data_IF_630585565871
#
_entry.id   IF_630585565871
#
_cell.length_a   1.000
_cell.length_b   1.000
_cell.length_c   1.000
_cell.angle_alpha   90.00
_cell.angle_beta   90.00
_cell.angle_gamma   90.00
#
_symmetry.space_group_name_H-M   'P 1'
#
loop_
_entity.id
_entity.type
_entity.pdbx_description
1 polymer ?
#
# COMPACT_ATOMS: atom_id res chain seq x y z
N UNK A 1 -34.35 -1.64 43.92
CA UNK A 1 -33.47 -1.98 44.82
C UNK A 1 -33.61 -2.80 46.60
N UNK A 2 -34.22 -3.97 45.96
CA UNK A 2 -33.31 -4.72 47.07
C UNK A 2 -33.62 -6.34 46.65
N UNK A 3 -33.88 -7.15 45.43
CA UNK A 3 -34.92 -8.07 44.86
C UNK A 3 -33.59 -8.31 43.90
N UNK A 4 -32.05 -8.15 43.59
CA UNK A 4 -30.83 -8.27 42.83
C UNK A 4 -29.42 -8.82 44.08
N UNK A 5 -29.77 -9.59 44.48
CA UNK A 5 -28.72 -10.26 45.36
C UNK A 5 -28.49 -12.00 45.88
N UNK A 6 -29.64 -12.08 45.30
CA UNK A 6 -30.04 -13.73 45.66
C UNK A 6 -29.15 -15.14 44.18
N UNK A 7 -28.83 -14.18 43.17
CA UNK A 7 -28.50 -14.87 41.97
C UNK A 7 -27.09 -15.11 41.87
N UNK A 8 -26.23 -14.69 42.96
CA UNK A 8 -24.90 -14.99 42.41
C UNK A 8 -24.13 -16.07 43.29
N UNK A 9 -24.72 -16.85 44.44
CA UNK A 9 -24.09 -17.88 45.51
C UNK A 9 -24.49 -19.60 44.94
N UNK A 10 -25.00 -19.44 43.86
CA UNK A 10 -25.74 -21.04 43.73
C UNK A 10 -24.91 -21.66 42.57
N UNK A 11 -24.03 -20.31 41.83
CA UNK A 11 -23.46 -21.38 40.57
C UNK A 11 -21.58 -21.78 40.90
N UNK A 12 -21.23 -21.84 42.26
CA UNK A 12 -20.26 -22.21 42.96
C UNK A 12 -20.67 -23.69 43.30
N UNK A 13 -20.97 -24.17 43.80
CA UNK A 13 -21.43 -25.56 43.89
C UNK A 13 -21.52 -26.62 43.46
N UNK A 14 -21.58 -27.09 41.69
CA UNK A 14 -21.93 -27.85 40.79
C UNK A 14 -20.66 -27.53 39.80
N UNK A 15 -19.33 -26.95 40.14
CA UNK A 15 -18.76 -27.28 39.68
C UNK A 15 -17.39 -27.97 40.53
N UNK A 16 -17.83 -28.90 41.59
CA UNK A 16 -16.60 -29.44 42.18
C UNK A 16 -17.65 -30.91 42.06
N UNK A 17 -17.59 -31.86 41.36
CA UNK A 17 -18.06 -33.28 41.46
C UNK A 17 -18.33 -34.16 40.16
N UNK A 18 -17.34 -33.30 39.22
CA UNK A 18 -16.88 -33.64 37.67
C UNK A 18 -15.60 -34.40 37.27
N UNK A 19 -14.99 -35.38 38.50
CA UNK A 19 -13.93 -36.06 37.87
C UNK A 19 -14.37 -37.58 38.42
N UNK A 20 -14.36 -38.13 38.03
CA UNK A 20 -14.86 -40.07 38.08
C UNK A 20 -15.94 -40.11 37.58
N UNK A 21 -15.76 -41.40 36.42
CA UNK A 21 -16.69 -41.81 35.70
C UNK A 21 -17.51 -41.21 34.60
N UNK A 22 -16.96 -41.29 33.25
CA UNK A 22 -17.57 -42.98 32.38
C UNK A 22 -18.44 -42.97 32.05
N UNK A 23 -18.32 -43.16 30.86
CA UNK A 23 -19.43 -43.78 29.39
C UNK A 23 -20.96 -42.90 29.37
N UNK A 24 -21.35 -42.60 28.43
CA UNK A 24 -22.67 -42.76 27.16
C UNK A 24 -24.07 -42.82 27.85
N UNK A 25 -24.92 -41.93 27.12
CA UNK A 25 -26.32 -42.30 26.54
C UNK A 25 -27.07 -41.60 27.78
N UNK A 26 -28.20 -40.83 26.30
CA UNK A 26 -29.62 -40.63 26.34
C UNK A 26 -30.10 -39.73 27.51
N UNK A 27 -30.58 -38.89 27.28
CA UNK A 27 -31.86 -38.27 27.02
C UNK A 27 -32.66 -37.49 25.96
N UNK A 28 -32.74 -37.65 25.04
CA UNK A 28 -33.90 -37.02 24.10
C UNK A 28 -35.25 -37.15 25.10
N UNK A 29 -36.09 -36.08 24.84
CA UNK A 29 -37.30 -35.81 25.05
C UNK A 29 -37.94 -35.04 26.42
N UNK A 30 -37.89 -33.68 25.95
CA UNK A 30 -38.73 -32.65 26.73
C UNK A 30 -38.59 -31.48 25.49
N UNK A 31 -39.50 -31.47 24.50
CA UNK A 31 -39.72 -29.99 23.70
C UNK A 31 -41.07 -30.03 22.93
N UNK A 32 -42.23 -30.53 24.03
CA UNK A 32 -43.01 -29.44 23.64
C UNK A 32 -43.68 -28.91 24.68
N UNK A 33 -44.14 -27.35 24.46
CA UNK A 33 -44.66 -26.24 24.75
C UNK A 33 -43.67 -25.17 25.30
N UNK A 34 -43.11 -24.31 24.64
CA UNK A 34 -43.03 -23.46 24.82
C UNK A 34 -43.82 -21.83 24.71
N UNK A 35 -44.07 -21.02 25.92
CA UNK A 35 -44.89 -19.90 25.93
C UNK A 35 -44.71 -18.66 24.29
N UNK A 36 -46.15 -18.37 23.93
CA UNK A 36 -46.00 -17.65 22.66
C UNK A 36 -45.69 -16.39 22.91
N UNK A 37 -44.94 -15.88 24.42
CA UNK A 37 -44.24 -14.47 24.87
C UNK A 37 -43.18 -14.87 24.51
N UNK A 38 -42.35 -15.60 24.22
CA UNK A 38 -41.05 -16.09 23.81
C UNK A 38 -40.83 -16.13 22.26
N UNK A 39 -41.86 -16.73 21.63
CA UNK A 39 -42.09 -16.68 20.11
C UNK A 39 -41.58 -14.92 19.32
N UNK A 40 -42.46 -14.34 20.23
CA UNK A 40 -42.69 -12.49 19.84
C UNK A 40 -41.51 -12.00 20.01
N UNK A 41 -40.56 -12.24 20.97
CA UNK A 41 -39.32 -11.62 21.29
C UNK A 41 -38.62 -12.35 20.39
N UNK A 42 -38.07 -14.23 20.10
CA UNK A 42 -37.45 -14.42 19.19
C UNK A 42 -38.06 -13.83 17.77
N UNK A 43 -38.62 -13.55 17.45
CA UNK A 43 -39.42 -12.89 15.94
C UNK A 43 -38.79 -11.03 16.12
N UNK A 44 -38.43 -10.60 17.06
CA UNK A 44 -37.86 -8.86 16.79
C UNK A 44 -36.50 -9.29 16.90
N UNK A 45 -35.73 -10.40 16.73
CA UNK A 45 -34.28 -10.26 16.43
C UNK A 45 -34.27 -10.98 15.19
N UNK A 46 -35.02 -10.69 14.41
CA UNK A 46 -35.11 -11.57 13.51
C UNK A 46 -34.42 -10.27 12.23
N UNK A 47 -33.18 -10.30 11.73
CA UNK A 47 -32.34 -9.54 10.59
C UNK A 47 -32.24 -8.59 10.64
N UNK A 48 -31.20 -8.31 11.98
CA UNK A 48 -30.34 -6.50 11.38
C UNK A 48 -30.01 -7.16 10.21
N UNK A 49 -30.24 -6.14 8.95
CA UNK A 49 -29.90 -5.80 7.95
C UNK A 49 -28.57 -5.93 7.48
N UNK A 50 -27.60 -6.82 6.49
CA UNK A 50 -26.64 -6.89 6.38
C UNK A 50 -26.08 -5.01 6.07
N UNK A 51 -24.75 -5.14 6.79
CA UNK A 51 -24.18 -3.55 7.18
C UNK A 51 -23.71 -3.40 5.76
N UNK A 52 -24.08 -3.72 4.82
CA UNK A 52 -23.14 -3.65 3.12
C UNK A 52 -24.65 -3.68 2.53
N UNK A 53 -24.43 -2.99 1.61
CA UNK A 53 -25.34 -3.21 0.01
C UNK A 53 -24.05 -2.27 -1.10
N UNK A 54 -24.23 -3.72 -1.96
CA UNK A 54 -24.25 -3.38 -3.14
C UNK A 54 -24.92 -3.88 -4.61
N UNK A 55 -24.83 -3.25 -5.39
CA UNK A 55 -25.16 -3.29 -6.61
C UNK A 55 -25.14 -4.85 -7.24
N UNK A 56 -26.28 -5.54 -8.01
CA UNK A 56 -25.75 -6.56 -8.74
C UNK A 56 -24.19 -6.71 -9.40
N UNK A 57 -24.43 -6.09 -10.51
CA UNK A 57 -22.89 -5.49 -10.97
C UNK A 57 -21.87 -5.34 -9.96
N UNK A 58 -22.08 -5.00 -8.86
CA UNK A 58 -20.52 -4.86 -7.91
C UNK A 58 -20.51 -5.83 -7.26
N UNK A 59 -21.33 -6.85 -6.89
CA UNK A 59 -21.12 -8.07 -6.21
C UNK A 59 -20.49 -9.01 -7.54
N UNK A 60 -21.16 -9.13 -8.38
CA UNK A 60 -20.88 -9.81 -9.49
C UNK A 60 -19.28 -9.55 -10.26
N UNK A 61 -18.87 -8.22 -10.52
CA UNK A 61 -17.41 -7.98 -10.59
C UNK A 61 -16.53 -8.47 -9.82
N UNK A 62 -17.13 -8.01 -8.30
CA UNK A 62 -16.37 -8.40 -6.81
C UNK A 62 -15.90 -10.08 -7.09
N UNK A 63 -16.88 -10.76 -7.06
CA UNK A 63 -16.88 -12.06 -7.02
C UNK A 63 -16.20 -12.88 -7.66
N UNK A 64 -15.50 -12.12 -9.29
CA UNK A 64 -14.72 -12.69 -10.05
C UNK A 64 -13.27 -12.36 -9.71
N UNK A 65 -12.93 -11.47 -8.78
CA UNK A 65 -11.63 -11.18 -9.09
C UNK A 65 -11.53 -12.43 -7.15
N UNK A 66 -12.65 -12.03 -5.88
CA UNK A 66 -11.79 -12.81 -5.01
C UNK A 66 -12.26 -14.66 -5.91
N UNK A 67 -12.99 -15.27 -6.73
CA UNK A 67 -12.61 -16.68 -7.55
C UNK A 67 -10.64 -16.53 -7.74
N UNK A 68 -10.50 -15.59 -8.56
CA UNK A 68 -8.72 -15.75 -8.52
C UNK A 68 -8.27 -16.16 -7.77
N UNK A 69 -8.79 -15.25 -6.83
CA UNK A 69 -7.97 -15.57 -5.37
C UNK A 69 -8.07 -17.19 -4.44
N UNK A 70 -9.51 -16.96 -4.61
CA UNK A 70 -9.66 -18.66 -4.24
C UNK A 70 -9.04 -19.63 -5.17
N UNK A 71 -8.94 -19.48 -6.44
CA UNK A 71 -7.97 -20.65 -7.23
C UNK A 71 -7.06 -20.79 -7.02
N UNK A 72 -6.07 -19.19 -6.92
CA UNK A 72 -4.53 -19.34 -6.62
C UNK A 72 -4.59 -19.53 -5.04
N UNK A 73 -5.65 -19.53 -4.34
CA UNK A 73 -5.02 -19.85 -2.91
C UNK A 73 -5.96 -20.71 -2.03
N UNK A 74 -6.23 -21.95 -2.58
CA UNK A 74 -7.36 -22.96 -2.27
C UNK A 74 -7.27 -23.41 -0.63
N UNK A 75 -6.20 -22.87 0.31
CA UNK A 75 -6.66 -22.99 1.65
C UNK A 75 -7.38 -22.11 2.16
N UNK A 76 -7.65 -21.23 1.33
CA UNK A 76 -9.05 -20.19 1.85
C UNK A 76 -10.24 -21.01 1.99
N UNK A 77 -10.58 -22.27 0.81
CA UNK A 77 -12.10 -22.72 1.36
C UNK A 77 -13.06 -21.91 0.66
N UNK A 78 -12.92 -20.68 -0.02
CA UNK A 78 -13.97 -19.95 -0.61
C UNK A 78 -14.56 -20.68 -1.42
N UNK A 79 -16.30 -20.77 -1.41
CA UNK A 79 -16.98 -21.26 -2.22
C UNK A 79 -18.21 -20.90 -2.30
N UNK A 80 -19.13 -20.75 -3.75
CA UNK A 80 -20.67 -20.24 -3.68
C UNK A 80 -20.13 -18.60 -4.52
N UNK A 81 -21.20 -18.17 -4.36
CA UNK A 81 -21.59 -16.29 -4.39
C UNK A 81 -21.59 -15.43 -4.00
N UNK A 82 -21.73 -15.78 -2.69
CA UNK A 82 -22.18 -15.04 -1.64
C UNK A 82 -20.45 -14.29 -0.82
N UNK A 83 -19.88 -13.87 -1.31
CA UNK A 83 -18.65 -13.55 -0.77
C UNK A 83 -18.74 -13.20 0.92
N UNK A 84 -19.55 -12.37 1.36
CA UNK A 84 -19.68 -11.82 2.44
C UNK A 84 -20.01 -12.54 3.58
N UNK A 85 -20.06 -13.76 3.16
CA UNK A 85 -19.81 -15.45 4.11
C UNK A 85 -18.72 -15.76 4.24
N UNK A 86 -17.45 -15.49 3.37
CA UNK A 86 -16.49 -15.86 3.23
C UNK A 86 -15.78 -15.60 4.48
N UNK A 87 -14.91 -16.99 5.41
CA UNK A 87 -13.93 -16.58 6.13
C UNK A 87 -12.85 -15.67 5.56
N UNK A 88 -12.64 -14.86 6.45
CA UNK A 88 -11.24 -13.61 6.38
C UNK A 88 -11.85 -12.77 5.18
N UNK A 89 -13.23 -12.53 4.64
CA UNK A 89 -14.04 -11.22 3.86
C UNK A 89 -14.84 -10.68 4.79
N UNK A 90 -14.88 -9.64 5.22
CA UNK A 90 -15.66 -8.13 5.81
C UNK A 90 -16.23 -7.68 4.42
N UNK A 91 -17.33 -7.71 4.72
CA UNK A 91 -18.39 -6.75 3.71
C UNK A 91 -18.64 -5.64 4.57
N UNK A 92 -18.68 -4.08 4.30
CA UNK A 92 -19.39 -2.90 5.19
C UNK A 92 -19.52 -2.03 4.07
N UNK A 93 -20.82 -1.64 4.54
CA UNK A 93 -21.20 -0.37 3.76
C UNK A 93 -21.14 -1.36 1.72
N UNK A 94 -20.34 -0.37 0.89
CA UNK A 94 -19.88 -0.59 -0.29
C UNK A 94 -18.21 -0.99 -0.35
N UNK A 95 -17.90 -1.43 0.41
CA UNK A 95 -16.51 -1.71 0.52
C UNK A 95 -16.54 -2.91 1.40
N UNK A 96 -15.03 -4.46 0.35
CA UNK A 96 -14.86 -5.51 0.70
C UNK A 96 -13.34 -5.22 1.10
N UNK A 97 -13.21 -5.55 2.38
CA UNK A 97 -11.72 -5.78 2.76
C UNK A 97 -12.12 -7.56 2.50
N UNK A 98 -10.42 -8.04 2.12
CA UNK A 98 -10.20 -9.05 2.40
C UNK A 98 -8.68 -9.55 3.47
N UNK A 99 -9.17 -9.78 4.44
CA UNK A 99 -7.85 -9.83 5.38
C UNK A 99 -8.10 -11.02 6.08
N UNK A 100 -6.71 -11.87 5.77
CA UNK A 100 -6.06 -13.18 6.45
C UNK A 100 -5.96 -12.48 7.68
N UNK A 101 -6.21 -13.54 8.47
CA UNK A 101 -5.64 -13.39 10.01
C UNK A 101 -5.58 -14.47 10.66
N UNK A 102 -4.49 -15.03 11.38
CA UNK A 102 -4.00 -16.32 11.59
C UNK A 102 -4.27 -17.64 10.42
N UNK A 103 -4.08 -18.66 10.77
CA UNK A 103 -4.21 -20.15 9.72
C UNK A 103 -3.47 -19.80 8.62
N UNK A 104 -2.10 -20.37 8.80
CA UNK A 104 -1.04 -20.36 7.51
C UNK A 104 -1.96 -20.61 5.81
N UNK A 105 -2.23 -20.12 5.26
CA UNK A 105 -2.72 -20.01 3.81
C UNK A 105 -1.91 -20.23 3.07
N UNK A 106 -1.88 -20.83 2.02
CA UNK A 106 -0.81 -21.54 1.26
C UNK A 106 -1.82 -21.36 -0.34
N UNK A 107 -0.45 -20.43 -1.08
CA UNK A 107 -0.86 -19.99 -2.47
C UNK A 107 -0.04 -19.52 -3.33
N UNK A 108 -0.44 -18.52 -3.98
CA UNK A 108 0.23 -17.68 -5.25
C UNK A 108 -0.57 -16.65 -5.31
N UNK A 109 -0.04 -15.15 -5.71
CA UNK A 109 -0.65 -13.95 -6.26
C UNK A 109 -1.21 -14.38 -7.67
N UNK A 110 -2.38 -14.16 -7.65
CA UNK A 110 -3.55 -14.40 -9.28
C UNK A 110 -3.25 -13.32 -10.06
N UNK A 111 -3.07 -13.06 -10.99
CA UNK A 111 -3.42 -12.54 -12.28
C UNK A 111 -5.06 -12.29 -12.53
N UNK A 112 -5.04 -11.00 -12.52
CA UNK A 112 -6.62 -10.83 -12.52
C UNK A 112 -6.60 -10.37 -14.00
N UNK A 113 -7.85 -11.04 -14.42
CA UNK A 113 -9.04 -11.67 -15.67
C UNK A 113 -8.97 -10.57 -15.87
N UNK A 114 -8.61 -10.39 -17.24
CA UNK A 114 -9.49 -9.51 -18.89
C UNK A 114 -11.04 -9.27 -18.79
N UNK A 115 -11.85 -9.67 -18.45
CA UNK A 115 -12.98 -9.62 -18.75
C UNK A 115 -14.03 -9.21 -17.69
N UNK A 116 -13.24 -8.10 -17.18
CA UNK A 116 -14.05 -7.53 -15.41
C UNK A 116 -13.97 -6.25 -15.56
N UNK A 117 -14.96 -5.26 -15.14
CA UNK A 117 -15.49 -3.58 -14.87
C UNK A 117 -15.16 -3.85 -14.04
N UNK A 118 -13.68 -2.81 -13.94
CA UNK A 118 -12.75 -3.19 -12.67
C UNK A 118 -13.51 -1.60 -12.06
N UNK A 119 -14.19 -0.71 -12.27
CA UNK A 119 -14.43 0.34 -12.00
C UNK A 119 -16.26 -0.16 -11.13
N UNK A 120 -16.84 -1.63 -11.37
CA UNK A 120 -17.69 -1.91 -9.97
C UNK A 120 -16.89 -3.45 -9.25
N UNK A 121 -15.76 -3.07 -8.85
CA UNK A 121 -14.92 -3.87 -8.42
C UNK A 121 -14.54 -3.00 -6.58
N UNK A 122 -14.99 -3.57 -5.91
CA UNK A 122 -15.49 -3.35 -4.41
C UNK A 122 -14.00 -3.63 -3.18
N UNK A 123 -13.36 -4.17 -4.01
CA UNK A 123 -12.18 -4.16 -3.07
C UNK A 123 -11.32 -3.05 -2.73
N UNK A 124 -11.42 -3.18 -1.38
CA UNK A 124 -10.72 -1.80 -0.90
C UNK A 124 -9.62 -2.39 0.07
N UNK A 125 -9.31 -3.46 0.51
CA UNK A 125 -8.61 -3.92 0.90
C UNK A 125 -7.81 -5.33 0.70
N UNK A 126 -6.62 -5.21 0.83
CA UNK A 126 -5.96 -7.04 0.42
C UNK A 126 -5.19 -6.91 1.73
N UNK A 127 -5.25 -7.56 2.90
CA UNK A 127 -4.70 -7.80 4.09
C UNK A 127 -3.55 -9.21 3.91
N UNK A 128 -2.74 -9.58 3.62
CA UNK A 128 -1.72 -11.22 3.67
C UNK A 128 -0.81 -10.77 4.11
N UNK A 129 -1.07 -10.10 5.52
CA UNK A 129 0.40 -10.03 6.51
C UNK A 129 0.72 -11.20 7.09
N UNK A 130 2.36 -11.43 7.23
CA UNK A 130 3.04 -12.35 7.73
C UNK A 130 2.28 -14.12 7.86
N UNK A 131 2.43 -14.02 6.20
CA UNK A 131 2.27 -15.07 6.14
C UNK A 131 3.28 -16.37 5.69
N UNK A 132 4.29 -16.03 6.03
CA UNK A 132 5.51 -16.46 5.66
C UNK A 132 6.12 -17.17 4.69
N UNK A 133 6.27 -18.21 4.39
CA UNK A 133 6.64 -19.24 3.00
C UNK A 133 5.33 -19.51 2.67
N UNK A 134 3.96 -18.99 2.55
CA UNK A 134 2.79 -19.72 2.50
C UNK A 134 2.23 -19.22 1.14
N UNK A 135 2.34 -17.63 1.25
CA UNK A 135 1.74 -16.91 0.78
C UNK A 135 3.42 -16.51 -0.45
N UNK A 136 3.50 -17.28 -1.92
CA UNK A 136 4.59 -16.91 -2.93
C UNK A 136 3.97 -16.27 -4.32
N UNK A 137 4.62 -16.10 -5.30
CA UNK A 137 4.79 -16.18 -6.78
C UNK A 137 4.69 -14.23 -6.64
N UNK A 138 4.99 -13.77 -7.96
CA UNK A 138 5.36 -12.43 -8.43
C UNK A 138 4.40 -11.42 -7.95
N UNK A 139 4.34 -10.11 -7.77
CA UNK A 139 3.59 -8.69 -7.51
C UNK A 139 2.49 -8.99 -9.28
N UNK A 140 1.76 -9.05 -9.18
CA UNK A 140 1.09 -9.30 -10.46
C UNK A 140 0.76 -8.06 -11.04
N UNK A 141 0.77 -7.27 -12.69
CA UNK A 141 0.62 -6.04 -12.97
C UNK A 141 -0.54 -5.70 -13.31
N UNK A 142 -1.18 -7.18 -13.28
CA UNK A 142 -2.90 -6.60 -13.46
C UNK A 142 -3.52 -6.03 -12.13
N UNK A 143 -2.89 -6.09 -10.90
CA UNK A 143 -3.35 -5.43 -9.93
C UNK A 143 -3.67 -3.77 -10.31
N UNK A 144 -2.56 -3.62 -10.95
CA UNK A 144 -3.13 -1.83 -11.69
C UNK A 144 -4.62 -1.60 -11.86
N UNK A 145 -5.11 -2.10 -12.14
CA UNK A 145 -6.70 -2.21 -12.34
C UNK A 145 -7.29 -2.29 -11.31
N UNK A 146 -7.32 -2.79 -9.96
CA UNK A 146 -7.88 -1.90 -8.89
C UNK A 146 -8.56 -1.00 -8.27
N UNK A 147 -9.30 -0.20 -9.20
CA UNK A 147 -9.71 1.27 -8.92
C UNK A 147 -9.85 2.06 -7.39
N UNK A 148 -10.42 1.24 -6.76
CA UNK A 148 -11.20 1.43 -5.35
C UNK A 148 -10.22 0.40 -4.01
N UNK A 149 -9.37 0.29 -4.53
CA UNK A 149 -8.00 -0.78 -3.76
C UNK A 149 -7.18 0.62 -2.97
N UNK A 150 -7.79 0.77 -1.54
CA UNK A 150 -7.05 1.45 -1.03
C UNK A 150 -5.53 1.50 0.09
N UNK A 151 -5.81 -0.27 0.30
CA UNK A 151 -4.90 -0.71 1.52
C UNK A 151 -4.20 -1.94 0.74
N UNK A 152 -2.90 -2.45 0.82
CA UNK A 152 -2.39 -2.89 0.54
C UNK A 152 -1.17 -3.65 1.31
N UNK A 153 -1.52 -4.71 2.17
CA UNK A 153 -0.27 -5.38 2.95
C UNK A 153 -0.23 -6.54 2.69
N UNK A 154 1.30 -6.85 2.09
CA UNK A 154 1.85 -8.29 1.97
C UNK A 154 2.94 -8.53 2.57
N UNK A 155 3.72 -7.53 3.72
CA UNK A 155 4.68 -7.73 4.47
C UNK A 155 4.96 -9.36 4.78
N UNK A 156 6.00 -9.61 5.26
CA UNK A 156 6.44 -11.32 5.95
C UNK A 156 5.71 -12.36 5.32
N UNK A 157 5.70 -12.01 4.01
CA UNK A 157 5.78 -12.99 2.80
C UNK A 157 6.65 -13.37 2.11
N UNK A 158 6.45 -14.31 1.48
CA UNK A 158 7.51 -15.13 0.21
C UNK A 158 7.33 -14.76 -1.23
N UNK A 159 6.45 -13.64 -1.20
CA UNK A 159 6.32 -12.77 -2.57
C UNK A 159 7.63 -12.15 -3.04
N UNK A 160 7.58 -12.14 -4.46
CA UNK A 160 9.20 -12.19 -5.14
C UNK A 160 8.82 -11.28 -6.32
N UNK A 161 9.82 -11.19 -6.99
CA UNK A 161 9.91 -10.10 -8.22
C UNK A 161 10.23 -8.58 -8.09
N UNK A 162 9.85 -7.92 -8.98
CA UNK A 162 9.86 -6.22 -9.11
C UNK A 162 8.47 -5.84 -8.47
N UNK A 163 8.53 -4.39 -8.24
CA UNK A 163 7.30 -4.19 -8.09
C UNK A 163 7.16 -3.26 -9.38
N UNK A 164 5.58 -3.74 -9.95
CA UNK A 164 4.93 -3.44 -11.20
C UNK A 164 5.12 -2.00 -11.70
N UNK A 165 5.36 -1.20 -12.85
CA UNK A 165 5.11 0.24 -13.16
C UNK A 165 3.93 0.54 -12.84
N UNK A 166 2.96 -0.64 -13.36
CA UNK A 166 1.09 -0.80 -13.92
C UNK A 166 0.57 -0.19 -12.86
N UNK A 167 1.01 -0.11 -11.44
CA UNK A 167 0.56 -0.21 -10.42
C UNK A 167 0.27 1.59 -10.00
N UNK A 168 1.31 2.47 -10.79
CA UNK A 168 0.87 4.11 -11.13
C UNK A 168 -0.22 4.11 -11.18
N UNK A 169 -1.79 3.66 -11.79
CA UNK A 169 -2.79 3.52 -11.95
C UNK A 169 -3.42 3.10 -10.82
N UNK A 170 -2.97 2.89 -9.61
CA UNK A 170 -3.69 2.75 -8.46
C UNK A 170 -3.67 4.01 -7.48
N UNK A 171 -4.76 5.04 -8.35
CA UNK A 171 -5.24 5.97 -7.44
C UNK A 171 -5.70 6.08 -6.05
N UNK A 172 -6.22 5.31 -5.68
CA UNK A 172 -7.10 5.60 -4.46
C UNK A 172 -6.12 4.73 -2.78
N UNK A 173 -4.98 3.98 -3.62
CA UNK A 173 -4.43 3.27 -2.90
C UNK A 173 -3.55 4.48 -1.83
N UNK A 174 -3.75 4.23 -0.60
CA UNK A 174 -3.08 5.18 0.46
C UNK A 174 -1.83 4.24 1.05
N UNK A 175 -2.02 3.10 1.54
CA UNK A 175 -0.94 2.39 1.91
C UNK A 175 -0.45 1.09 1.30
N UNK A 176 0.57 1.09 1.01
CA UNK A 176 1.52 -0.52 0.66
C UNK A 176 2.21 -0.30 1.70
N UNK A 177 2.20 -2.37 1.87
CA UNK A 177 3.61 -2.42 2.47
C UNK A 177 3.74 -4.23 2.49
N UNK A 178 4.75 -4.14 1.89
CA UNK A 178 5.96 -5.40 1.35
C UNK A 178 7.28 -6.05 2.40
N UNK A 179 6.90 -4.91 3.54
CA UNK A 179 8.39 -5.56 4.28
C UNK A 179 8.68 -7.01 4.33
N UNK A 180 10.18 -7.11 4.93
CA UNK A 180 10.50 -8.61 4.66
C UNK A 180 9.69 -9.53 3.85
N UNK A 181 9.97 -9.07 2.71
CA UNK A 181 9.50 -10.22 1.30
C UNK A 181 10.94 -10.29 0.24
N UNK A 182 10.98 -11.14 -0.59
CA UNK A 182 11.87 -11.35 -1.55
C UNK A 182 11.70 -10.52 -2.91
N UNK A 183 11.08 -9.37 -2.63
CA UNK A 183 11.02 -8.38 -3.67
C UNK A 183 11.97 -7.46 -4.21
N UNK A 184 12.32 -7.75 -5.26
CA UNK A 184 13.88 -7.01 -5.42
C UNK A 184 13.53 -5.96 -6.96
N UNK A 185 14.64 -5.72 -7.72
CA UNK A 185 14.64 -4.52 -8.93
C UNK A 185 14.80 -3.02 -8.04
N UNK A 186 14.33 -1.99 -8.95
CA UNK A 186 14.33 -0.77 -8.44
C UNK A 186 13.02 0.11 -8.20
N UNK A 187 13.18 0.97 -7.72
CA UNK A 187 11.64 1.76 -7.40
C UNK A 187 11.12 2.77 -8.92
N UNK A 188 9.86 2.02 -9.02
CA UNK A 188 8.99 2.34 -10.58
C UNK A 188 8.99 4.14 -10.45
N UNK A 189 9.16 5.19 -11.19
CA UNK A 189 9.87 6.40 -11.19
C UNK A 189 7.86 6.54 -11.72
N UNK A 190 7.33 5.37 -12.42
CA UNK A 190 5.99 5.96 -12.87
C UNK A 190 5.01 5.97 -11.48
N UNK A 191 5.11 5.65 -10.37
CA UNK A 191 4.69 5.49 -9.27
C UNK A 191 4.17 6.85 -8.74
N UNK A 192 5.12 8.11 -9.23
CA UNK A 192 4.90 9.41 -9.19
C UNK A 192 3.43 9.78 -8.94
N UNK A 193 2.46 8.48 -9.94
CA UNK A 193 1.08 8.72 -10.41
C UNK A 193 0.04 8.54 -9.43
N UNK A 194 0.66 8.24 -8.74
CA UNK A 194 -0.17 7.75 -7.56
C UNK A 194 -0.49 8.58 -5.66
N UNK A 195 -1.29 9.32 -6.50
CA UNK A 195 -1.50 10.71 -5.73
C UNK A 195 -2.02 10.82 -4.29
N UNK A 196 -2.64 9.52 -3.98
CA UNK A 196 -3.17 9.33 -2.77
C UNK A 196 -2.19 8.58 -2.09
N UNK A 197 -0.87 7.46 -2.23
CA UNK A 197 -0.36 7.07 -1.47
C UNK A 197 0.36 7.82 -0.64
N UNK A 198 0.40 7.46 0.91
CA UNK A 198 0.36 8.20 2.32
C UNK A 198 1.57 7.35 2.62
N UNK A 199 1.35 6.08 3.29
CA UNK A 199 2.18 5.60 3.63
C UNK A 199 2.87 4.62 2.69
N UNK A 200 4.39 4.21 2.45
CA UNK A 200 5.07 3.28 1.62
C UNK A 200 5.94 2.48 2.65
N UNK A 201 5.93 1.09 3.05
CA UNK A 201 6.37 0.20 4.15
C UNK A 201 7.30 -0.54 2.85
N UNK A 202 8.65 -0.29 2.57
CA UNK A 202 9.53 -1.54 1.65
C UNK A 202 10.85 -2.00 2.36
N UNK A 203 11.00 -2.03 3.83
CA UNK A 203 12.10 -2.23 4.40
C UNK A 203 12.28 -3.91 4.21
N UNK A 204 14.12 -4.02 4.64
CA UNK A 204 14.02 -5.71 4.36
C UNK A 204 13.82 -6.58 3.24
N UNK A 205 13.80 -5.68 2.44
CA UNK A 205 14.20 -6.49 0.87
C UNK A 205 15.18 -6.52 0.01
N UNK A 206 15.25 -7.26 -1.00
CA UNK A 206 15.61 -7.34 -2.60
C UNK A 206 15.97 -5.83 -3.62
N UNK A 207 15.32 -4.62 -3.17
CA UNK A 207 15.37 -3.44 -4.11
C UNK A 207 16.15 -3.10 -4.02
N UNK A 208 17.01 -2.38 -5.49
CA UNK A 208 18.32 -1.97 -5.80
C UNK A 208 17.80 -0.45 -6.65
N UNK A 209 19.20 -0.08 -7.24
CA UNK A 209 19.06 1.16 -8.07
C UNK A 209 19.02 2.32 -6.99
N UNK A 210 18.60 3.54 -7.61
CA UNK A 210 18.82 4.86 -7.75
C UNK A 210 16.86 4.96 -6.96
N UNK A 211 16.88 6.21 -6.24
CA UNK A 211 15.94 7.07 -5.67
C UNK A 211 15.32 7.66 -6.83
N UNK A 212 14.19 7.25 -7.06
CA UNK A 212 13.20 7.74 -8.89
C UNK A 212 13.14 9.61 -8.00
N UNK A 213 13.77 10.48 -8.46
CA UNK A 213 13.83 12.07 -8.46
C UNK A 213 12.38 12.35 -9.21
N UNK A 214 11.90 11.64 -9.51
CA UNK A 214 10.29 12.19 -10.39
C UNK A 214 9.34 12.14 -9.12
N UNK A 215 9.56 11.34 -7.66
CA UNK A 215 8.68 10.78 -6.93
C UNK A 215 8.77 12.34 -5.58
N UNK A 216 9.59 13.34 -6.29
CA UNK A 216 9.19 14.78 -5.77
C UNK A 216 7.74 15.46 -5.94
N UNK A 217 7.23 14.95 -6.97
CA UNK A 217 6.01 15.53 -6.99
C UNK A 217 4.66 14.70 -6.41
N UNK A 218 4.84 13.43 -5.85
CA UNK A 218 4.12 12.77 -5.12
C UNK A 218 3.15 13.79 -4.16
N UNK A 219 2.10 14.22 -3.83
CA UNK A 219 1.15 15.08 -3.62
C UNK A 219 0.95 14.09 -1.76
N UNK A 220 0.71 13.04 -1.75
CA UNK A 220 0.43 12.63 -0.49
C UNK A 220 1.33 11.68 0.20
N UNK A 221 2.32 11.76 0.09
CA UNK A 221 3.77 11.00 0.51
C UNK A 221 3.79 11.10 1.45
N UNK A 222 3.37 10.51 2.89
CA UNK A 222 4.14 11.08 4.24
C UNK A 222 5.01 10.11 5.13
N UNK A 223 5.30 9.03 4.49
CA UNK A 223 5.99 8.03 5.37
C UNK A 223 6.58 6.96 4.63
N UNK A 224 7.69 7.23 4.47
CA UNK A 224 8.09 5.98 3.57
C UNK A 224 9.82 5.31 4.04
N UNK A 225 9.67 3.97 3.99
CA UNK A 225 10.58 3.46 4.91
C UNK A 225 11.38 2.47 3.80
N UNK A 226 12.59 2.98 3.36
CA UNK A 226 13.41 2.15 2.53
C UNK A 226 14.62 1.19 3.10
N UNK A 227 14.82 1.51 4.52
CA UNK A 227 16.08 0.76 5.34
C UNK A 227 16.22 -0.45 5.12
N UNK A 228 17.50 -0.69 5.10
CA UNK A 228 17.42 -2.43 4.65
C UNK A 228 17.41 -3.01 3.16
N UNK A 229 17.87 -2.39 2.30
CA UNK A 229 17.74 -2.47 0.96
C UNK A 229 18.47 -2.60 0.43
N UNK A 230 19.29 -2.44 -0.87
CA UNK A 230 20.51 -2.76 -1.79
C UNK A 230 20.54 -1.02 -2.66
N UNK A 231 19.55 -0.20 -2.47
CA UNK A 231 19.74 1.17 -2.70
C UNK A 231 21.00 2.09 -3.17
N UNK A 232 21.31 2.05 -4.58
CA UNK A 232 22.62 3.13 -4.66
C UNK A 232 22.32 4.67 -5.13
N UNK A 233 23.52 4.92 -5.47
CA UNK A 233 23.44 6.36 -6.14
C UNK A 233 23.56 7.38 -4.75
N UNK A 234 23.43 8.75 -5.14
CA UNK A 234 22.89 9.78 -4.37
C UNK A 234 21.69 10.21 -3.88
N UNK A 235 21.31 10.53 -3.06
CA UNK A 235 20.07 11.17 -2.69
C UNK A 235 19.23 12.05 -3.65
N UNK A 236 18.30 12.13 -4.04
CA UNK A 236 17.55 12.92 -4.91
C UNK A 236 17.49 14.11 -3.96
N UNK A 237 18.09 15.54 -4.64
CA UNK A 237 17.95 16.90 -3.88
C UNK A 237 16.50 17.53 -3.73
N UNK A 238 15.71 16.83 -5.17
CA UNK A 238 14.67 17.40 -5.17
C UNK A 238 13.24 16.74 -4.17
N UNK A 239 13.84 15.69 -3.47
CA UNK A 239 12.96 14.81 -2.41
C UNK A 239 12.68 16.48 -1.15
N UNK A 240 13.37 16.89 -1.01
CA UNK A 240 13.17 18.43 -0.62
C UNK A 240 11.84 19.48 -0.73
N UNK A 241 11.31 18.89 -1.99
CA UNK A 241 10.25 19.76 -2.34
C UNK A 241 8.77 18.93 -2.22
N UNK A 242 8.85 17.32 -1.54
CA UNK A 242 7.54 16.89 -1.28
C UNK A 242 7.06 17.32 -0.09
N UNK A 243 5.35 17.87 -0.50
CA UNK A 243 4.98 18.32 0.04
C UNK A 243 4.64 17.70 1.45
N UNK A 244 4.16 16.28 1.14
CA UNK A 244 3.48 15.73 2.31
C UNK A 244 4.59 14.91 3.17
N UNK A 245 5.70 14.93 2.78
CA UNK A 245 6.92 13.75 2.98
C UNK A 245 7.31 14.60 4.96
N UNK A 246 6.92 13.91 5.99
CA UNK A 246 7.47 13.52 7.11
C UNK A 246 8.20 12.65 7.95
N UNK A 247 8.72 11.22 7.43
CA UNK A 247 9.35 10.45 7.70
C UNK A 247 9.76 9.50 6.79
N UNK A 248 11.08 9.52 6.15
CA UNK A 248 12.14 9.00 5.57
C UNK A 248 13.61 8.02 6.48
N UNK A 249 13.23 6.53 6.46
CA UNK A 249 13.93 5.97 6.39
C UNK A 249 14.81 5.56 5.14
N UNK A 250 15.93 5.29 5.08
CA UNK A 250 17.09 4.75 4.68
C UNK A 250 18.56 4.15 5.03
N UNK A 251 18.70 4.15 6.15
CA UNK A 251 19.42 3.43 6.79
C UNK A 251 20.10 1.99 6.14
N UNK A 252 20.66 1.20 6.38
CA UNK A 252 21.24 -0.45 5.73
C UNK A 252 21.22 -0.15 4.66
N UNK A 253 21.58 0.96 3.50
CA UNK A 253 21.95 0.95 2.31
C UNK A 253 23.18 1.09 1.40
N UNK A 254 23.18 1.01 0.06
CA UNK A 254 24.46 1.52 -0.27
C UNK A 254 24.36 3.03 -1.39
N UNK A 255 23.82 3.73 -0.39
CA UNK A 255 23.97 5.40 -0.88
C UNK A 255 25.51 5.50 -0.77
N UNK A 256 25.60 6.86 -1.97
CA UNK A 256 26.79 7.09 -1.65
C UNK A 256 26.42 8.90 -1.98
N UNK A 257 27.80 9.75 -1.44
CA UNK A 257 27.53 11.06 -1.59
C UNK A 257 27.04 11.48 -0.07
N UNK A 258 26.90 12.78 -0.03
CA UNK A 258 25.95 13.56 1.18
C UNK A 258 24.65 13.45 1.43
N UNK A 259 23.99 13.22 2.67
CA UNK A 259 22.82 14.36 2.50
C UNK A 259 22.74 15.43 1.66
N UNK A 260 21.77 16.30 0.88
CA UNK A 260 21.73 17.18 0.52
C UNK A 260 20.78 18.14 1.32
N UNK A 261 21.78 19.42 0.89
CA UNK A 261 21.98 20.85 1.57
C UNK A 261 19.99 21.08 1.65
N UNK A 262 19.68 21.15 0.80
CA UNK A 262 18.21 21.26 0.40
C UNK A 262 16.98 20.14 1.80
N UNK A 263 17.96 19.08 2.18
CA UNK A 263 16.91 18.08 2.90
C UNK A 263 17.16 18.87 4.58
N UNK A 264 18.03 19.77 5.11
CA UNK A 264 18.68 20.17 6.22
C UNK A 264 17.35 20.82 6.43
N UNK A 265 16.95 21.47 4.86
CA UNK A 265 15.85 23.17 5.53
C UNK A 265 14.47 22.17 5.24
N UNK A 266 14.34 21.21 5.32
CA UNK A 266 12.86 20.38 4.84
C UNK A 266 12.61 20.02 6.22
N UNK A 267 10.82 19.89 5.62
CA UNK A 267 10.19 19.81 6.79
C UNK A 267 9.84 18.05 7.28
N UNK A 268 10.84 16.97 6.45
CA UNK A 268 11.06 15.53 7.16
C UNK A 268 12.25 15.69 8.05
N UNK A 269 11.94 14.13 8.33
CA UNK A 269 13.00 13.44 9.45
C UNK A 269 13.65 12.62 8.84
N UNK A 270 15.11 12.70 8.17
CA UNK A 270 15.43 11.76 7.75
C UNK A 270 16.12 10.81 9.12
N UNK A 271 16.39 9.70 8.60
CA UNK A 271 17.46 8.69 9.46
C UNK A 271 18.14 7.86 8.23
N UNK A 272 19.35 8.25 7.72
CA UNK A 272 20.09 7.49 7.00
C UNK A 272 21.49 7.15 7.28
N UNK A 273 22.60 6.23 6.81
CA UNK A 273 23.61 5.77 7.21
C UNK A 273 25.02 6.64 8.07
N UNK A 274 25.53 6.80 8.53
CA UNK A 274 26.50 7.98 9.22
C UNK A 274 27.21 8.31 8.35
N UNK A 275 27.54 7.29 7.46
CA UNK A 275 28.62 7.72 5.90
C UNK A 275 27.98 8.81 5.47
N UNK A 276 26.46 9.25 5.15
CA UNK A 276 26.32 9.50 4.05
C UNK A 276 25.96 11.39 5.15
N UNK A 277 25.90 11.01 6.31
CA UNK A 277 25.88 12.27 7.36
C UNK A 277 27.14 12.73 7.80
N UNK A 278 28.27 12.20 7.83
CA UNK A 278 29.63 12.72 8.00
C UNK A 278 29.92 13.66 7.47
N UNK A 279 30.86 14.90 7.82
CA UNK A 279 31.24 16.18 7.64
C UNK A 279 32.26 15.71 6.02
N UNK A 280 32.83 14.65 6.04
CA UNK A 280 33.89 14.30 4.68
C UNK A 280 32.86 13.46 4.12
N UNK A 281 31.38 13.36 3.79
CA UNK A 281 30.47 12.47 3.61
C UNK A 281 30.94 12.65 1.53
N UNK A 282 31.36 13.80 1.42
CA UNK A 282 31.78 14.24 -0.29
C UNK A 282 32.73 13.35 -0.87
N UNK A 283 34.12 12.99 0.22
CA UNK A 283 35.30 12.34 -0.24
C UNK A 283 35.20 11.09 0.33
N UNK A 284 35.03 10.50 1.45
CA UNK A 284 34.75 9.20 1.64
C UNK A 284 33.78 8.38 1.23
N UNK A 285 33.05 8.95 1.01
CA UNK A 285 31.70 7.95 0.35
C UNK A 285 31.44 8.91 -1.31
N UNK A 286 32.13 9.35 -1.79
CA UNK A 286 32.01 9.49 -3.32
C UNK A 286 31.45 8.44 -3.85
N UNK A 287 30.34 9.32 -4.36
CA UNK A 287 29.70 8.86 -6.21
C UNK A 287 30.01 8.39 -6.60
N UNK A 288 30.71 7.55 -7.38
CA UNK A 288 31.52 7.16 -8.57
C UNK A 288 30.72 7.61 -10.21
N UNK A 289 31.12 8.28 -10.48
CA UNK A 289 30.45 8.98 -12.39
C UNK A 289 30.76 7.47 -12.65
N UNK A 290 28.72 7.07 -12.74
CA UNK A 290 28.51 5.78 -13.55
C UNK A 290 28.81 6.08 -15.06
N UNK A 291 30.15 5.13 -15.19
CA UNK A 291 30.59 4.84 -16.66
C UNK A 291 29.72 3.50 -16.78
N UNK A 292 28.83 3.74 -17.33
CA UNK A 292 27.79 2.56 -18.29
C UNK A 292 29.08 2.36 -19.48
N UNK A 293 29.50 1.20 -19.05
CA UNK A 293 30.63 0.70 -20.16
C UNK A 293 28.93 -0.58 -20.74
N UNK A 294 28.96 -0.10 -21.21
CA UNK A 294 28.46 -0.16 -22.53
C UNK A 294 29.22 -1.16 -23.23
N UNK A 295 29.27 -2.52 -23.39
CA UNK A 295 30.07 -3.38 -23.98
C UNK A 295 29.69 -3.54 -25.18
N UNK A 296 30.46 -3.13 -26.35
CA UNK A 296 29.80 -2.93 -27.84
C UNK A 296 29.92 -3.95 -27.86
N UNK A 297 28.58 -4.19 -28.70
CA UNK A 297 27.64 -5.71 -29.29
C UNK A 297 29.05 -6.10 -29.67
N UNK A 298 29.20 -7.95 -29.04
CA UNK A 298 30.03 -8.69 -29.81
C UNK A 298 29.73 -9.37 -31.14
N UNK A 299 29.31 -8.75 -32.26
CA UNK A 299 29.43 -9.40 -33.26
C UNK A 299 29.38 -10.74 -33.38
N UNK A 300 28.24 -11.48 -33.16
CA UNK A 300 28.61 -13.30 -33.02
C UNK A 300 28.29 -13.43 -34.33
N UNK A 301 29.13 -13.94 -35.49
CA UNK A 301 28.80 -14.38 -36.58
C UNK A 301 27.73 -15.86 -36.92
N UNK A 302 26.59 -15.29 -37.03
CA UNK A 302 25.64 -16.81 -37.21
C UNK A 302 26.20 -17.35 -38.76
N UNK A 303 26.76 -18.61 -38.54
CA UNK A 303 26.83 -19.22 -40.07
C UNK A 303 25.68 -19.54 -40.64
N UNK A 304 25.57 -19.50 -41.69
CA UNK A 304 24.29 -19.73 -42.46
C UNK A 304 23.62 -21.45 -42.39
N UNK A 305 22.99 -21.89 -42.06
CA UNK A 305 22.30 -22.67 -42.74
C UNK A 305 22.74 -23.56 -43.53
N UNK A 306 22.94 -25.00 -43.86
CA UNK A 306 23.63 -25.49 -45.38
C UNK A 306 22.52 -26.41 -45.21
N UNK A 307 21.74 -25.95 -46.54
CA UNK A 307 20.99 -26.78 -47.33
C UNK A 307 21.09 -28.36 -48.03
N UNK A 308 20.75 -29.04 -47.75
CA UNK A 308 21.50 -30.48 -48.32
C UNK A 308 20.36 -30.85 -49.57
N UNK A 309 20.87 -31.03 -50.88
CA UNK A 309 19.94 -31.26 -51.85
C UNK A 309 19.74 -32.55 -51.83
N UNK A 310 18.31 -33.18 -52.00
CA UNK A 310 17.80 -34.37 -52.75
C UNK A 310 17.07 -34.47 -54.18
N UNK A 311 17.89 -35.14 -55.41
CA UNK A 311 17.70 -35.31 -56.32
C UNK A 311 16.24 -35.80 -56.90
N UNK A 312 15.47 -35.40 -58.10
CA UNK A 312 14.57 -35.54 -58.85
C UNK A 312 13.89 -36.63 -59.14
N UNK A 313 12.61 -36.88 -59.59
CA UNK A 313 12.33 -37.37 -60.60
C UNK A 313 11.24 -36.04 -61.49
N UNK A 314 11.66 -36.01 -62.87
CA UNK A 314 11.04 -35.75 -64.01
C UNK A 314 9.54 -35.66 -64.12
N UNK A 315 9.11 -34.99 -64.82
CA UNK A 315 8.80 -34.16 -66.29
C UNK A 315 7.12 -33.95 -66.57
N UNK A 316 7.15 -32.38 -67.26
CA UNK A 316 6.58 -32.36 -68.32
C UNK A 316 5.60 -30.52 -68.75
N UNK A 317 6.73 -29.91 -69.17
CA UNK A 317 6.32 -29.06 -70.29
C UNK A 317 4.99 -28.00 -70.29
N UNK A 318 5.25 -26.87 -70.43
CA UNK A 318 4.85 -25.62 -71.26
C UNK A 318 4.91 -24.13 -70.81
N UNK A 319 5.64 -23.34 -70.89
CA UNK A 319 5.90 -22.18 -71.78
C UNK A 319 5.13 -20.81 -71.01
N UNK A 320 5.81 -19.70 -70.54
CA UNK A 320 6.10 -18.68 -70.43
C UNK A 320 5.38 -17.64 -70.85
N UNK A 321 5.88 -16.22 -70.52
CA UNK A 321 6.16 -15.61 -69.65
C UNK A 321 5.15 -13.70 -69.54
N UNK A 322 5.54 -13.58 -68.08
CA UNK A 322 5.59 -12.00 -68.07
C UNK A 322 6.39 -11.79 -67.05
N UNK A 323 6.51 -10.54 -66.89
CA UNK A 323 8.23 -9.97 -67.07
C UNK A 323 8.21 -8.66 -65.85
N UNK A 324 9.98 -9.04 -65.47
CA UNK A 324 10.21 -8.52 -63.68
C UNK A 324 10.77 -6.84 -63.97
N UNK A 325 10.53 -5.91 -63.35
CA UNK A 325 11.91 -4.90 -62.82
C UNK A 325 11.48 -4.55 -61.33
N UNK A 326 12.39 -4.85 -60.77
CA UNK A 326 12.74 -4.42 -58.99
C UNK A 326 14.20 -3.55 -59.38
N UNK A 327 13.97 -2.22 -59.19
CA UNK A 327 15.11 -1.74 -59.20
C UNK A 327 15.53 -1.46 -57.85
N UNK A 328 16.94 -0.93 -57.54
CA UNK A 328 18.33 -1.10 -57.01
C UNK A 328 18.58 -0.20 -56.05
N UNK A 329 18.78 0.04 -54.88
CA UNK A 329 18.80 0.87 -53.44
C UNK A 329 19.91 1.71 -53.91
N UNK A 330 19.24 3.28 -54.05
CA UNK A 330 20.71 4.65 -54.32
C UNK A 330 20.73 4.99 -52.63
N UNK A 331 22.77 5.02 -53.03
CA UNK A 331 23.15 6.06 -51.67
C UNK A 331 23.03 7.02 -51.82
N UNK A 332 22.67 7.69 -50.62
CA UNK A 332 22.77 9.06 -49.86
C UNK A 332 24.03 9.87 -49.33
N UNK A 333 24.81 10.70 -50.40
CA UNK A 333 25.64 11.56 -49.49
C UNK A 333 25.34 12.10 -48.42
N UNK A 334 26.06 12.80 -47.69
CA UNK A 334 25.87 13.83 -46.86
C UNK A 334 26.56 15.21 -47.05
N UNK A 335 26.09 16.13 -46.55
CA UNK A 335 26.59 17.23 -46.42
C UNK A 335 26.74 18.25 -45.23
N UNK A 336 27.63 18.81 -45.27
CA UNK A 336 28.27 19.59 -43.64
C UNK A 336 27.41 20.91 -43.49
N UNK A 337 27.19 20.79 -41.55
CA UNK A 337 26.55 21.68 -41.57
C UNK A 337 26.97 23.51 -41.13
N UNK A 338 25.93 24.09 -41.56
CA UNK A 338 25.56 25.32 -41.57
C UNK A 338 25.15 25.89 -40.19
N UNK A 339 25.89 27.08 -39.88
CA UNK A 339 25.73 27.57 -38.35
C UNK A 339 24.60 28.46 -37.97
N UNK A 340 23.69 29.06 -37.25
CA UNK A 340 22.78 30.01 -37.02
C UNK A 340 22.76 30.60 -35.95
N UNK A 341 22.96 32.08 -35.21
CA UNK A 341 22.86 32.60 -34.32
C UNK A 341 21.60 32.60 -33.65
N UNK A 342 21.42 32.60 -32.29
CA UNK A 342 20.08 33.13 -31.48
C UNK A 342 20.08 34.02 -30.49
N UNK A 343 19.15 35.19 -30.35
CA UNK A 343 19.05 36.19 -29.70
C UNK A 343 18.37 35.97 -28.16
N UNK A 344 18.73 36.67 -27.02
CA UNK A 344 18.62 36.42 -25.77
C UNK A 344 17.49 36.93 -25.08
N UNK A 345 16.69 36.80 -24.05
CA UNK A 345 15.07 37.52 -24.00
C UNK A 345 15.53 38.75 -22.60
N UNK A 346 13.95 39.07 -22.76
CA UNK A 346 13.74 40.49 -21.60
C UNK A 346 12.34 40.14 -20.61
N UNK A 347 13.07 40.81 -19.61
CA UNK A 347 12.25 40.54 -18.56
C UNK A 347 10.86 40.98 -18.15
N UNK A 348 9.80 41.06 -17.44
CA UNK A 348 8.97 41.40 -16.95
C UNK A 348 7.99 41.63 -15.98
N UNK A 349 7.71 42.37 -14.75
CA UNK A 349 7.40 42.40 -13.29
C UNK A 349 6.03 42.81 -13.19
N UNK A 350 5.25 42.16 -12.09
CA UNK A 350 3.85 42.21 -12.14
C UNK A 350 3.69 42.74 -10.43
N UNK A 351 3.05 43.52 -10.11
CA UNK A 351 2.75 44.04 -8.64
C UNK A 351 1.34 43.47 -7.83
N UNK A 352 0.96 43.51 -6.52
CA UNK A 352 0.21 42.52 -5.58
C UNK A 352 -0.92 42.75 -5.48
N UNK A 353 -1.57 42.01 -4.95
CA UNK A 353 -3.44 42.03 -4.61
C UNK A 353 -3.73 41.67 -3.45
N UNK A 354 -4.33 43.26 -2.92
CA UNK A 354 -4.86 43.77 -1.88
C UNK A 354 -6.45 43.15 -0.98
N UNK A 355 -6.48 41.63 -1.22
CA UNK A 355 -7.50 41.29 -0.68
C UNK A 355 -7.12 39.99 0.37
N UNK A 356 -8.01 39.93 1.72
CA UNK A 356 -8.11 38.92 1.92
C UNK A 356 -7.96 37.51 1.74
N UNK A 357 -6.99 36.21 1.92
CA UNK A 357 -7.37 34.89 1.50
C UNK A 357 -7.66 34.47 2.58
N UNK A 358 -7.87 35.04 3.70
CA UNK A 358 -8.60 34.34 4.58
C UNK A 358 -10.30 34.11 4.83
N UNK A 359 -10.72 33.18 4.51
CA UNK A 359 -12.16 32.69 4.97
C UNK A 359 -13.12 33.33 6.16
N UNK A 360 -13.58 33.60 5.51
CA UNK A 360 -14.83 34.17 6.75
C UNK A 360 -14.37 35.31 7.62
N UNK A 361 -12.92 36.33 7.09
CA UNK A 361 -12.37 37.09 7.41
C UNK A 361 -13.06 38.95 6.94
N UNK A 362 -13.16 39.57 8.08
CA UNK A 362 -13.72 40.82 7.25
C UNK A 362 -12.19 41.55 7.04
N UNK A 363 -11.54 41.98 8.41
CA UNK A 363 -10.25 42.94 8.33
C UNK A 363 -8.87 41.97 8.47
N UNK A 364 -8.07 41.88 7.41
CA UNK A 364 -6.64 41.19 7.43
C UNK A 364 -5.53 41.94 8.64
N UNK A 365 -4.74 41.08 8.67
CA UNK A 365 -3.46 42.08 9.34
C UNK A 365 -2.53 42.71 8.44
N UNK A 366 -2.50 44.01 8.69
CA UNK A 366 -1.79 44.98 8.27
C UNK A 366 -0.80 43.95 6.90
N UNK A 367 -0.68 44.48 5.91
CA UNK A 367 0.39 43.55 5.27
C UNK A 367 0.46 42.10 4.92
N UNK A 368 -0.38 41.21 5.64
CA UNK A 368 -0.85 40.05 5.24
C UNK A 368 -2.03 39.87 5.24
N UNK A 369 -2.12 38.98 3.80
CA UNK A 369 -3.62 38.60 3.36
C UNK A 369 -4.07 37.33 3.84
N UNK A 370 -3.05 36.72 4.11
CA UNK A 370 -3.27 35.00 5.27
C UNK A 370 -3.54 35.00 6.51
N UNK A 371 -3.89 36.18 6.95
CA UNK A 371 -3.96 36.16 8.67
C UNK A 371 -5.31 37.45 9.27
N UNK A 372 -6.37 36.82 9.77
CA UNK A 372 -7.18 37.37 10.10
C UNK A 372 -7.12 37.94 10.89
N UNK A 373 -7.61 39.78 11.28
CA UNK A 373 -7.47 40.28 12.48
C UNK A 373 -9.05 40.37 13.20
N UNK A 374 -10.17 40.23 12.51
CA UNK A 374 -11.37 40.06 12.50
C UNK A 374 -12.27 39.20 11.56
N UNK A 375 -13.04 38.45 12.60
CA UNK A 375 -14.01 37.50 11.53
C UNK A 375 -15.56 37.95 11.69
N UNK A 376 -15.93 36.95 10.71
CA UNK A 376 -17.20 36.84 10.53
C UNK A 376 -18.07 36.69 11.68
N UNK A 377 -19.34 37.32 12.02
CA UNK A 377 -20.50 36.89 12.90
C UNK A 377 -20.29 35.34 13.39
N UNK A 378 -20.44 34.90 14.45
CA UNK A 378 -20.30 33.14 14.18
C UNK A 378 -19.01 32.76 14.04
N UNK A 379 -18.11 32.99 14.03
CA UNK A 379 -16.82 32.57 14.13
C UNK A 379 -15.97 33.73 15.01
N UNK A 380 -14.52 32.73 15.37
CA UNK A 380 -13.55 33.25 16.28
C UNK A 380 -12.28 33.25 16.39
N UNK A 381 -11.51 34.26 16.16
CA UNK A 381 -10.12 34.69 15.28
C UNK A 381 -9.43 32.86 16.70
N UNK A 382 -8.40 32.17 15.47
CA UNK A 382 -7.85 31.02 16.93
C UNK A 382 -6.34 31.98 16.45
N UNK A 383 -5.41 31.04 17.60
CA UNK A 383 -4.27 31.71 17.67
C UNK A 383 -3.33 31.57 16.48
N UNK A 384 -3.52 30.94 15.22
CA UNK A 384 -3.32 30.66 14.25
C UNK A 384 -3.75 32.06 12.97
N UNK A 385 -4.73 32.78 13.99
CA UNK A 385 -5.22 34.34 13.59
C UNK A 385 -6.05 33.60 11.87
N UNK A 386 -7.06 32.76 11.94
CA UNK A 386 -7.63 31.74 11.23
C UNK A 386 -9.09 31.89 11.66
N UNK A 387 -10.27 32.22 11.12
CA UNK A 387 -11.97 32.08 11.36
C UNK A 387 -12.27 31.12 11.76
N UNK A 388 -12.60 30.26 12.69
CA UNK A 388 -13.01 28.88 12.99
C UNK A 388 -14.54 29.20 13.28
N UNK A 389 -15.65 28.71 13.37
CA UNK A 389 -16.82 28.29 13.18
C UNK A 389 -16.75 28.10 15.09
N UNK A 390 -17.32 28.91 15.65
CA UNK A 390 -18.08 28.68 17.05
C UNK A 390 -18.44 27.76 17.37
N UNK A 391 -17.86 26.53 18.31
CA UNK A 391 -18.49 25.27 18.95
C UNK A 391 -20.26 25.44 19.14
N UNK A 392 -21.07 24.79 18.88
CA UNK A 392 -22.39 24.58 19.43
C UNK A 392 -22.10 23.73 20.63
N UNK A 393 -22.53 24.71 21.50
CA UNK A 393 -22.66 23.76 23.34
C UNK A 393 -22.97 23.09 23.09
N UNK A 394 -23.09 21.82 23.06
CA UNK A 394 -23.73 20.68 23.51
C UNK A 394 -22.85 19.49 24.33
N UNK A 395 -22.67 18.99 25.23
CA UNK A 395 -22.08 18.18 25.91
C UNK A 395 -20.18 17.68 26.19
N UNK A 396 -20.66 19.13 27.83
CA UNK A 396 -18.97 18.47 28.56
C UNK A 396 -19.50 17.66 29.24
N UNK A 397 -18.31 17.12 29.41
CA UNK A 397 -17.71 16.15 31.09
C UNK A 397 -16.58 15.11 30.75
N UNK A 398 -15.17 15.59 31.21
CA UNK A 398 -14.23 14.80 31.54
C UNK A 398 -14.61 14.27 33.18
N UNK A 399 -14.00 13.18 33.49
CA UNK A 399 -12.21 13.71 34.31
C UNK A 399 -11.14 13.27 34.17
N UNK A 400 -10.25 13.45 33.39
CA UNK A 400 -8.99 13.95 34.85
C UNK A 400 -7.85 12.73 35.19
N UNK A 401 -6.80 12.57 35.27
CA UNK A 401 -5.45 12.22 35.80
C UNK A 401 -5.20 12.60 37.12
N UNK A 402 -5.02 11.12 37.51
CA UNK A 402 -3.97 10.96 38.94
C UNK A 402 -3.98 10.06 39.00
N UNK A 403 -2.78 9.29 39.36
CA UNK A 403 -1.70 7.96 40.59
C UNK A 403 -0.32 7.82 39.48
N UNK A 404 0.31 8.43 39.76
CA UNK A 404 1.87 8.11 39.85
C UNK A 404 2.15 7.87 41.30
N UNK A 405 2.60 6.64 42.14
CA UNK A 405 3.42 6.36 42.95
C UNK A 405 3.51 4.73 43.95
N UNK A 406 4.52 4.50 44.17
CA UNK A 406 4.70 3.78 45.03
C UNK A 406 4.67 2.03 45.30
N UNK A 407 5.78 0.95 45.19
CA UNK A 407 6.27 0.11 46.26
C UNK A 407 7.59 -0.20 46.10
N UNK A 408 8.36 -0.03 46.46
CA UNK A 408 9.89 -0.14 47.06
C UNK A 408 9.40 -1.01 48.89
N UNK A 409 10.34 -1.95 48.55
CA UNK A 409 10.48 -2.51 49.64
C UNK A 409 10.07 -3.68 51.24
N UNK A 410 10.98 -4.42 51.17
CA UNK A 410 10.90 -5.26 52.58
C UNK A 410 10.21 -7.02 52.01
N UNK A 411 11.08 -7.90 52.72
CA UNK A 411 12.19 -8.43 53.23
C UNK A 411 12.22 -10.17 53.68
N UNK A 412 13.20 -10.53 53.01
CA UNK A 412 14.19 -10.63 54.25
C UNK A 412 13.25 -12.18 54.85
N UNK A 413 13.92 -13.71 54.10
CA UNK A 413 13.97 -14.78 55.62
C UNK A 413 13.06 -15.11 56.45
N UNK A 414 12.54 -16.51 56.63
CA UNK A 414 13.14 -17.25 57.11
C UNK A 414 12.35 -18.63 56.84
N UNK A 415 13.28 -19.87 56.98
CA UNK A 415 13.12 -21.22 57.16
C UNK A 415 11.94 -22.07 56.89
N UNK A 416 11.88 -22.90 56.07
CA UNK A 416 12.45 -24.34 56.18
C UNK A 416 11.47 -25.51 57.10
N UNK A 417 10.86 -26.39 56.99
CA UNK A 417 10.59 -27.50 57.00
C UNK A 417 9.10 -27.90 56.69
N UNK A 418 9.08 -29.31 56.50
CA UNK A 418 7.75 -30.40 56.48
C UNK A 418 6.93 -30.06 55.12
N UNK A 419 7.97 -31.44 54.00
CA UNK A 419 7.48 -32.26 53.32
C UNK A 419 6.13 -32.64 53.29
N UNK A 420 5.21 -32.56 52.06
CA UNK A 420 5.65 -33.90 51.23
C UNK A 420 5.07 -33.60 49.86
#
# INVERSE_FOLDING_TARGET
MLRRLACAFLTAALGVFFVLLGSDAAMAHAAEDMPLSLQIEKARFSDAEPRYSFTTVQKLNTLKILQAFAEAIPSLGWAGTDFCKWPSVTCYQSTVLFTVSGISVKGTLPDLPDAVDYSHVMITTINLFNQKSSISGTLPSSWGKLQHLVTLNMGSTSVSGTLPASWGSLRAVTFISLPKTSISGSLPASWRSMSSLATLILYDTQLSGTLPPEWSSMASMGILQLHQNQFTGSLPASWAQMPALRRLSLIANNFCGCVPDSWRRASFRVTVDSQNSAANCATANSCDPTTTTTEAPTTTTTEAPTTTTTEAPTTTTTEAPTTTTTEAPTTTTTEAPTTTTTEAPTTTTTEAPSECEVPHCITCVRGNPTRCDVCASGYMVTAAQWCMKRPSADLASSPSSTALNAATSLGVLAAVLLSM
#
